data_IF_237415821213
#
_entry.id   IF_237415821213
#
_cell.length_a   1.000
_cell.length_b   1.000
_cell.length_c   1.000
_cell.angle_alpha   90.00
_cell.angle_beta   90.00
_cell.angle_gamma   90.00
#
_symmetry.space_group_name_H-M   'P 1'
#
loop_
_entity.id
_entity.type
_entity.pdbx_description
1 polymer ?
#
# COMPACT_ATOMS: atom_id res chain seq x y z
N UNK A 1 73.31 -10.44 8.98
CA UNK A 1 74.14 -11.30 8.15
C UNK A 1 73.83 -12.71 7.61
N UNK A 2 73.93 -13.04 6.10
CA UNK A 2 73.21 -14.10 4.90
C UNK A 2 71.85 -13.47 5.01
N UNK A 3 71.73 -13.59 3.36
CA UNK A 3 71.76 -13.92 2.51
C UNK A 3 70.69 -15.30 1.60
N UNK A 4 70.18 -14.95 0.74
CA UNK A 4 69.46 -16.22 -0.23
C UNK A 4 68.87 -15.93 -0.82
N UNK A 5 68.03 -15.48 -2.04
CA UNK A 5 68.35 -16.19 -3.09
C UNK A 5 67.60 -17.97 -3.50
N UNK A 6 66.72 -18.45 -4.02
CA UNK A 6 66.72 -17.98 -5.76
C UNK A 6 65.20 -19.08 -6.10
N UNK A 7 64.67 -18.40 -6.96
CA UNK A 7 64.23 -18.34 -8.33
C UNK A 7 63.49 -19.62 -8.95
N UNK A 8 62.45 -19.43 -9.40
CA UNK A 8 62.30 -19.72 -10.95
C UNK A 8 62.06 -21.40 -11.19
N UNK A 9 60.50 -21.56 -11.66
CA UNK A 9 59.93 -22.44 -13.02
C UNK A 9 58.57 -22.72 -12.72
N UNK A 10 58.20 -23.35 -14.30
CA UNK A 10 57.70 -22.44 -15.36
C UNK A 10 56.77 -24.17 -15.92
N UNK A 11 55.75 -23.29 -17.02
CA UNK A 11 55.02 -23.99 -18.05
C UNK A 11 54.16 -25.61 -17.70
N UNK A 12 53.61 -26.21 -18.43
CA UNK A 12 53.34 -26.11 -19.72
C UNK A 12 51.68 -26.15 -19.80
N UNK A 13 50.98 -25.76 -21.30
CA UNK A 13 49.90 -26.81 -22.23
C UNK A 13 48.85 -27.97 -21.88
N UNK A 14 47.99 -28.30 -22.22
CA UNK A 14 47.09 -27.47 -23.46
C UNK A 14 45.84 -28.21 -23.77
N UNK A 15 45.04 -27.85 -24.59
CA UNK A 15 43.87 -27.90 -25.26
C UNK A 15 42.79 -29.84 -25.19
N UNK A 16 41.27 -28.86 -25.51
CA UNK A 16 40.80 -29.43 -25.90
C UNK A 16 40.54 -31.41 -26.65
N UNK A 17 39.22 -31.42 -27.03
CA UNK A 17 37.83 -31.06 -27.59
C UNK A 17 36.68 -31.57 -27.69
N UNK A 18 35.04 -30.75 -28.06
CA UNK A 18 34.43 -31.30 -28.97
C UNK A 18 33.57 -32.08 -29.04
N UNK A 19 31.98 -31.63 -29.50
CA UNK A 19 30.62 -32.32 -30.11
C UNK A 19 30.39 -33.65 -29.62
N UNK A 20 28.58 -33.77 -29.37
CA UNK A 20 27.43 -32.88 -29.99
C UNK A 20 25.91 -33.16 -29.75
N UNK A 21 25.31 -32.65 -29.57
CA UNK A 21 23.19 -33.25 -30.22
C UNK A 21 22.57 -34.43 -29.54
N UNK A 22 21.67 -34.70 -29.71
CA UNK A 22 20.38 -33.79 -30.02
C UNK A 22 19.38 -34.01 -28.45
N UNK A 23 17.83 -33.38 -29.13
CA UNK A 23 16.68 -34.00 -29.30
C UNK A 23 15.92 -34.19 -27.89
N UNK A 24 15.34 -32.81 -27.63
CA UNK A 24 13.59 -32.40 -27.19
C UNK A 24 12.76 -33.44 -26.95
N UNK A 25 12.17 -33.20 -25.64
CA UNK A 25 11.06 -33.00 -24.86
C UNK A 25 10.14 -32.54 -23.34
N UNK A 26 10.34 -31.37 -23.32
CA UNK A 26 8.77 -31.15 -23.61
C UNK A 26 8.03 -31.66 -22.57
N UNK A 27 7.81 -31.10 -21.32
CA UNK A 27 6.72 -31.05 -20.58
C UNK A 27 6.59 -29.64 -19.36
N UNK A 28 5.37 -29.43 -19.25
CA UNK A 28 5.03 -27.73 -18.45
C UNK A 28 5.32 -27.54 -17.20
N UNK A 29 6.32 -27.07 -16.57
CA UNK A 29 6.13 -26.45 -15.26
C UNK A 29 6.40 -24.63 -15.03
N UNK A 30 5.45 -24.02 -14.76
CA UNK A 30 5.88 -22.41 -14.99
C UNK A 30 6.62 -22.65 -13.70
N UNK A 31 8.16 -22.08 -13.90
CA UNK A 31 8.98 -21.97 -13.18
C UNK A 31 8.96 -20.58 -12.25
N UNK A 32 8.68 -20.66 -11.12
CA UNK A 32 8.79 -19.44 -10.13
C UNK A 32 10.36 -19.45 -9.97
N UNK A 33 10.87 -18.39 -10.61
CA UNK A 33 12.48 -17.86 -10.81
C UNK A 33 13.01 -17.75 -9.71
N UNK A 34 13.16 -18.37 -8.92
CA UNK A 34 14.22 -17.86 -7.38
C UNK A 34 15.76 -17.65 -8.00
N UNK A 35 15.15 -15.88 -8.28
CA UNK A 35 16.39 -14.55 -8.02
C UNK A 35 17.23 -15.07 -6.58
N UNK A 36 17.74 -15.82 -6.11
CA UNK A 36 18.95 -16.04 -5.10
C UNK A 36 20.14 -14.58 -5.88
N UNK A 37 19.60 -13.28 -4.89
CA UNK A 37 20.26 -12.36 -5.22
C UNK A 37 21.74 -12.60 -5.38
N UNK A 38 22.87 -12.48 -5.88
CA UNK A 38 24.07 -12.22 -5.95
C UNK A 38 23.94 -10.82 -5.21
N UNK A 39 24.38 -10.28 -4.24
CA UNK A 39 23.34 -8.86 -3.57
C UNK A 39 24.25 -7.78 -4.04
N UNK A 40 23.71 -7.01 -5.30
CA UNK A 40 23.85 -5.86 -5.53
C UNK A 40 23.37 -4.86 -4.30
N UNK A 41 24.42 -4.48 -3.67
CA UNK A 41 23.86 -3.70 -2.81
C UNK A 41 22.67 -2.27 -3.07
N UNK A 42 21.65 -2.49 -2.18
CA UNK A 42 20.42 -1.42 -2.49
C UNK A 42 21.12 -0.11 -2.70
N UNK A 43 20.48 0.88 -3.56
CA UNK A 43 20.66 2.38 -3.21
C UNK A 43 19.43 2.85 -3.92
N UNK A 44 18.97 3.85 -3.15
CA UNK A 44 18.06 4.90 -3.96
C UNK A 44 18.13 6.25 -3.60
N UNK A 45 17.99 6.98 -4.32
CA UNK A 45 17.25 8.49 -4.42
C UNK A 45 16.18 8.81 -5.10
N UNK A 46 15.03 9.78 -4.34
CA UNK A 46 13.99 10.17 -5.22
C UNK A 46 14.21 11.34 -5.95
N UNK A 47 14.17 10.73 -7.42
CA UNK A 47 14.10 11.40 -8.73
C UNK A 47 12.92 12.82 -8.86
N UNK A 48 12.37 12.40 -8.04
CA UNK A 48 11.16 13.33 -7.56
C UNK A 48 10.43 13.52 -9.41
N UNK A 49 10.77 12.02 -10.11
CA UNK A 49 9.59 11.56 -11.39
C UNK A 49 8.11 11.71 -11.15
N UNK A 50 7.31 12.14 -10.28
CA UNK A 50 6.03 11.58 -9.91
C UNK A 50 5.29 10.48 -10.26
N UNK A 51 5.99 9.66 -10.38
CA UNK A 51 5.57 8.14 -11.25
C UNK A 51 4.58 6.81 -9.89
N UNK A 52 5.47 7.32 -8.40
CA UNK A 52 4.56 6.54 -7.80
C UNK A 52 3.57 7.38 -7.43
N UNK A 53 2.86 8.52 -7.72
CA UNK A 53 2.20 9.20 -7.16
C UNK A 53 0.95 9.13 -8.90
N UNK A 54 1.38 8.31 -9.47
CA UNK A 54 0.08 8.11 -10.64
C UNK A 54 -0.28 6.64 -10.92
N UNK A 55 -0.93 6.31 -11.30
CA UNK A 55 -1.82 4.87 -11.30
C UNK A 55 -1.41 3.98 -10.44
N UNK A 56 -1.85 4.55 -9.02
CA UNK A 56 -1.21 3.89 -7.94
C UNK A 56 -2.81 3.36 -6.88
N UNK A 57 -2.70 1.96 -6.13
CA UNK A 57 -3.59 2.37 -4.88
C UNK A 57 -3.83 3.43 -4.03
N UNK A 58 -5.11 3.47 -3.54
CA UNK A 58 -4.88 4.43 -2.55
C UNK A 58 -4.00 4.21 -1.15
N UNK A 59 -3.61 5.70 -0.45
CA UNK A 59 -2.59 5.56 0.70
C UNK A 59 -3.29 5.30 2.02
N UNK A 60 -2.26 4.42 2.58
CA UNK A 60 -3.01 4.02 3.40
C UNK A 60 -2.76 4.90 4.71
N UNK A 61 -3.07 5.23 5.40
CA UNK A 61 -2.96 6.15 6.72
C UNK A 61 -3.08 5.81 8.10
N UNK A 62 -2.08 6.14 8.55
CA UNK A 62 -1.43 5.95 10.06
C UNK A 62 -2.15 7.15 11.38
N UNK A 63 -2.56 6.38 12.48
CA UNK A 63 -2.94 7.26 13.62
C UNK A 63 -1.89 8.58 13.76
N UNK A 64 -0.56 8.06 13.45
CA UNK A 64 0.29 8.98 13.68
C UNK A 64 0.79 9.64 12.67
N UNK A 65 0.26 9.79 11.56
CA UNK A 65 0.06 10.60 10.85
C UNK A 65 -1.00 11.49 10.74
N UNK A 66 -2.53 11.00 11.40
CA UNK A 66 -3.07 11.54 11.83
C UNK A 66 -2.88 12.83 12.85
N UNK A 67 -2.04 12.06 13.65
CA UNK A 67 -1.80 13.52 14.45
C UNK A 67 -0.63 13.84 14.44
N UNK A 68 0.19 13.79 13.50
CA UNK A 68 1.23 14.82 13.00
C UNK A 68 0.50 15.68 12.42
N UNK A 69 -0.31 15.25 11.25
CA UNK A 69 -1.00 16.51 10.76
C UNK A 69 -2.19 17.44 10.77
N UNK A 70 -2.29 17.01 12.54
CA UNK A 70 -3.44 18.09 13.62
C UNK A 70 -2.41 18.60 13.90
N UNK A 71 -1.23 18.62 14.47
CA UNK A 71 -0.41 19.23 15.22
C UNK A 71 0.23 20.62 14.16
N UNK A 72 0.91 19.68 13.11
CA UNK A 72 1.07 20.66 11.79
C UNK A 72 0.03 21.78 11.18
N UNK A 73 -0.85 21.26 11.64
CA UNK A 73 -2.38 22.44 11.15
C UNK A 73 -2.82 21.96 9.63
N UNK A 74 -2.23 20.65 9.53
CA UNK A 74 -2.51 20.72 7.66
C UNK A 74 -3.80 19.48 7.69
N UNK A 75 -3.76 19.12 8.52
CA UNK A 75 -4.95 17.87 9.19
C UNK A 75 -6.29 18.83 8.12
N UNK A 76 -6.96 19.67 8.61
CA UNK A 76 -8.19 20.02 8.50
C UNK A 76 -7.99 20.90 7.49
N UNK A 77 -7.20 21.81 6.66
CA UNK A 77 -7.08 22.31 5.43
C UNK A 77 -6.73 21.63 4.32
N UNK A 78 -5.77 21.11 4.02
CA UNK A 78 -4.85 20.02 2.93
C UNK A 78 -5.53 18.58 2.98
N UNK A 79 -5.21 18.26 3.99
CA UNK A 79 -5.56 16.27 4.22
C UNK A 79 -7.43 16.02 3.82
N UNK A 80 -8.31 16.08 5.22
CA UNK A 80 -9.75 16.29 5.44
C UNK A 80 -10.06 15.66 4.13
N UNK A 81 -10.72 16.69 2.92
CA UNK A 81 -11.05 16.77 2.14
C UNK A 81 -10.62 15.49 1.15
N UNK A 82 -9.56 14.91 1.22
CA UNK A 82 -8.87 13.75 0.88
C UNK A 82 -8.63 12.25 1.61
N UNK A 83 -9.49 12.70 2.78
CA UNK A 83 -9.65 11.09 3.58
C UNK A 83 -10.34 10.76 3.27
N UNK A 84 -10.49 9.02 3.49
CA UNK A 84 -11.56 8.14 3.83
C UNK A 84 -11.22 7.02 4.22
N UNK A 85 -12.03 6.65 5.00
CA UNK A 85 -12.54 5.14 5.31
C UNK A 85 -12.50 3.94 4.20
N UNK A 86 -12.16 2.96 4.51
CA UNK A 86 -12.01 1.67 3.59
C UNK A 86 -11.79 0.31 4.48
N UNK A 87 -12.54 -0.85 3.93
CA UNK A 87 -12.17 -2.11 4.43
C UNK A 87 -11.08 -2.48 4.05
N UNK A 88 -9.99 -3.29 4.76
CA UNK A 88 -8.82 -3.88 4.34
C UNK A 88 -8.69 -4.80 2.90
N UNK A 89 -9.72 -5.66 2.96
CA UNK A 89 -9.93 -6.43 1.92
C UNK A 89 -11.09 -6.93 2.00
N UNK A 90 -11.68 -7.44 0.69
CA UNK A 90 -13.22 -7.79 0.49
C UNK A 90 -12.93 -9.54 0.73
N UNK A 91 -12.32 -10.36 0.71
CA UNK A 91 -11.90 -11.66 0.39
C UNK A 91 -11.68 -12.27 2.04
N UNK A 92 -11.27 -11.52 3.61
CA UNK A 92 -10.98 -12.02 4.70
C UNK A 92 -12.23 -11.52 5.30
N UNK A 93 -12.60 -12.23 6.15
CA UNK A 93 -13.91 -12.26 7.23
C UNK A 93 -13.47 -10.91 8.19
N UNK A 94 -12.38 -10.47 8.61
CA UNK A 94 -11.41 -9.93 9.40
C UNK A 94 -11.28 -8.77 9.07
N UNK A 95 -10.69 -9.09 7.88
CA UNK A 95 -10.37 -7.95 7.04
C UNK A 95 -11.22 -7.03 5.95
N UNK A 96 -12.59 -7.36 6.26
CA UNK A 96 -13.79 -6.87 5.87
C UNK A 96 -14.49 -5.92 7.30
N UNK A 97 -14.16 -6.30 8.40
CA UNK A 97 -14.65 -5.54 9.52
C UNK A 97 -13.59 -4.50 10.07
N UNK A 98 -12.27 -4.75 9.38
CA UNK A 98 -11.57 -3.69 9.76
C UNK A 98 -11.40 -2.55 8.91
N UNK A 99 -11.59 -1.26 8.95
CA UNK A 99 -11.99 -0.32 8.23
C UNK A 99 -10.94 0.69 8.33
N UNK A 100 -9.66 1.10 7.99
CA UNK A 100 -8.77 2.11 7.95
C UNK A 100 -9.10 3.58 7.50
N UNK A 101 -7.72 4.37 7.40
CA UNK A 101 -8.22 5.44 7.06
C UNK A 101 -7.01 5.48 5.80
N UNK A 102 -7.63 5.83 4.69
CA UNK A 102 -6.75 6.12 3.51
C UNK A 102 -6.74 7.44 2.68
N UNK A 103 -5.93 7.96 2.20
CA UNK A 103 -5.84 8.84 1.09
C UNK A 103 -6.80 8.39 -0.17
N UNK A 104 -7.76 9.18 -0.62
CA UNK A 104 -8.60 8.54 -1.68
C UNK A 104 -7.64 9.45 -3.15
N UNK A 105 -7.62 8.31 -4.08
CA UNK A 105 -7.20 8.47 -5.61
C UNK A 105 -8.16 9.90 -6.34
N UNK A 106 -8.11 10.38 -7.30
CA UNK A 106 -8.47 11.05 -8.53
C UNK A 106 -8.55 10.40 -9.47
N UNK A 107 -9.27 10.79 -10.43
CA UNK A 107 -8.99 9.66 -11.79
C UNK A 107 -8.83 8.31 -11.71
N UNK A 108 -9.79 7.46 -10.74
CA UNK A 108 -10.11 6.02 -10.75
C UNK A 108 -10.25 5.38 -11.61
N UNK A 109 -9.37 4.43 -12.17
CA UNK A 109 -9.84 3.33 -13.25
C UNK A 109 -10.39 2.09 -12.55
N UNK A 110 -10.66 1.50 -13.75
CA UNK A 110 -11.53 0.36 -13.04
C UNK A 110 -10.92 -0.82 -12.34
N UNK A 111 -9.67 -1.06 -12.47
CA UNK A 111 -8.74 -1.77 -11.40
C UNK A 111 -8.47 -1.12 -10.25
N UNK A 112 -9.29 0.33 -9.96
CA UNK A 112 -8.77 0.99 -8.40
C UNK A 112 -7.59 1.85 -8.55
N UNK A 113 -7.01 1.81 -9.06
CA UNK A 113 -5.78 2.76 -9.51
C UNK A 113 -5.99 4.26 -9.61
N UNK A 114 -5.36 4.99 -9.57
CA UNK A 114 -5.20 6.59 -9.91
C UNK A 114 -4.26 7.38 -9.37
N UNK A 115 -4.85 8.60 -9.50
CA UNK A 115 -3.69 9.61 -8.95
C UNK A 115 -3.61 10.54 -8.04
N UNK A 116 -2.46 10.34 -7.01
CA UNK A 116 -2.73 10.91 -5.79
C UNK A 116 -3.25 12.34 -5.78
N UNK A 117 -4.09 13.05 -4.88
CA UNK A 117 -4.63 14.27 -5.31
C UNK A 117 -3.57 15.54 -4.41
N UNK A 118 -2.37 15.19 -3.89
CA UNK A 118 -1.39 16.50 -3.64
C UNK A 118 -0.74 16.23 -4.86
N UNK A 119 -0.41 15.42 -5.89
CA UNK A 119 -0.21 15.58 -7.09
C UNK A 119 -0.15 16.88 -7.87
N UNK A 120 1.08 17.54 -8.30
CA UNK A 120 0.79 18.59 -9.14
C UNK A 120 1.57 18.21 -10.37
N UNK A 121 0.51 18.00 -11.76
CA UNK A 121 1.10 17.27 -12.42
C UNK A 121 1.88 18.35 -13.64
N UNK A 122 1.84 19.58 -13.10
CA UNK A 122 2.50 20.68 -13.91
C UNK A 122 3.76 20.82 -13.78
N UNK A 123 3.74 20.96 -12.43
CA UNK A 123 5.60 21.14 -11.80
C UNK A 123 6.06 19.88 -11.49
N UNK A 124 5.39 18.24 -11.52
CA UNK A 124 5.62 17.18 -11.51
C UNK A 124 6.00 16.78 -9.81
N UNK A 125 5.29 17.59 -8.94
CA UNK A 125 5.73 17.71 -7.53
C UNK A 125 4.49 16.88 -6.68
N UNK A 126 5.34 16.85 -5.16
CA UNK A 126 3.87 16.46 -4.20
C UNK A 126 3.92 17.73 -3.74
N UNK A 127 2.35 18.47 -3.12
CA UNK A 127 2.14 19.74 -2.31
C UNK A 127 2.21 19.15 -0.96
N UNK A 128 2.25 18.00 -0.58
CA UNK A 128 2.92 17.68 0.92
C UNK A 128 4.06 16.89 1.36
N UNK A 129 4.96 17.39 -0.03
CA UNK A 129 6.15 16.72 0.59
C UNK A 129 6.93 16.51 1.32
N UNK A 130 7.20 17.77 2.38
CA UNK A 130 7.61 17.70 3.96
C UNK A 130 6.60 16.73 4.76
N UNK A 131 5.39 17.03 4.92
CA UNK A 131 4.30 16.22 5.38
C UNK A 131 3.92 14.97 5.09
N UNK A 132 4.87 14.46 4.22
CA UNK A 132 4.62 12.94 3.00
C UNK A 132 3.50 11.92 4.50
N UNK A 133 2.91 11.12 4.55
CA UNK A 133 2.76 9.95 5.69
C UNK A 133 3.86 9.51 5.16
N UNK A 134 3.72 8.25 6.00
CA UNK A 134 4.46 7.11 6.81
C UNK A 134 4.83 6.08 5.44
N UNK A 135 3.73 5.85 4.53
CA UNK A 135 3.77 5.17 3.58
C UNK A 135 4.55 5.82 2.16
N UNK A 136 4.46 6.69 2.11
CA UNK A 136 5.24 7.89 0.76
C UNK A 136 6.76 7.79 1.53
N UNK A 137 7.02 7.79 2.56
CA UNK A 137 8.44 8.03 3.34
C UNK A 137 9.18 6.66 3.25
N UNK A 138 8.64 5.66 3.50
CA UNK A 138 8.81 4.29 2.82
C UNK A 138 9.66 4.11 1.61
N UNK A 139 8.74 4.44 0.53
CA UNK A 139 8.75 3.78 -0.67
C UNK A 139 10.39 4.23 -1.54
N UNK A 140 11.15 3.67 -2.27
CA UNK A 140 10.20 1.94 -2.72
C UNK A 140 11.02 0.81 -1.51
N UNK A 141 11.45 1.10 -0.51
CA UNK A 141 11.76 -0.22 0.44
C UNK A 141 10.96 -0.26 1.33
N UNK A 142 9.82 -1.29 1.30
CA UNK A 142 8.95 -1.99 2.39
C UNK A 142 9.44 -2.92 3.36
N UNK A 143 8.57 -3.15 4.12
CA UNK A 143 9.00 -4.21 5.19
C UNK A 143 7.18 -4.98 5.80
N UNK A 144 7.48 -6.26 5.38
CA UNK A 144 6.38 -7.35 5.62
C UNK A 144 6.27 -8.17 7.09
N UNK A 145 6.79 -7.14 7.76
CA UNK A 145 6.90 -8.44 9.21
C UNK A 145 8.41 -9.18 9.44
N UNK A 146 8.68 -9.62 8.63
CA UNK A 146 10.03 -10.85 8.00
C UNK A 146 10.96 -9.99 7.47
N UNK A 147 10.87 -9.51 6.35
CA UNK A 147 11.78 -9.19 5.27
C UNK A 147 12.08 -7.76 4.89
N UNK A 148 12.62 -7.13 4.43
CA UNK A 148 12.78 -6.52 3.27
C UNK A 148 12.31 -6.59 2.25
N UNK A 149 11.90 -5.54 1.57
CA UNK A 149 11.13 -5.88 -0.34
C UNK A 149 10.92 -4.68 -1.01
N UNK A 150 11.12 -4.58 -2.28
CA UNK A 150 10.85 -3.11 -3.21
C UNK A 150 9.37 -3.57 -3.49
N UNK A 151 8.69 -2.24 -2.74
CA UNK A 151 7.50 -2.66 -3.03
C UNK A 151 7.08 -2.04 -4.89
N UNK A 152 7.98 -1.41 -5.75
CA UNK A 152 7.92 -1.19 -7.19
C UNK A 152 9.49 -1.26 -7.58
N UNK A 153 10.24 -2.10 -8.01
CA UNK A 153 11.11 -2.53 -8.78
C UNK A 153 11.29 -1.70 -10.00
N UNK A 154 10.19 -1.13 -10.66
CA UNK A 154 10.80 -0.23 -11.68
C UNK A 154 11.21 1.49 -11.55
N UNK A 155 10.75 1.89 -10.43
CA UNK A 155 11.35 3.29 -9.83
C UNK A 155 12.38 3.77 -10.05
N UNK A 156 12.39 4.66 -11.13
CA UNK A 156 13.83 5.10 -11.68
C UNK A 156 14.64 5.56 -10.34
N UNK A 157 14.40 5.97 -8.91
CA UNK A 157 15.53 5.91 -8.20
C UNK A 157 16.26 4.96 -7.49
N UNK A 158 16.24 4.05 -8.40
CA UNK A 158 16.52 2.89 -8.03
C UNK A 158 18.13 2.51 -8.84
N UNK A 159 18.93 2.08 -7.70
CA UNK A 159 20.27 2.40 -8.02
C UNK A 159 20.98 4.05 -8.46
N UNK A 160 20.28 4.63 -8.11
CA UNK A 160 20.72 6.55 -8.10
C UNK A 160 21.34 6.52 -6.83
N UNK A 161 21.92 7.70 -7.05
CA UNK A 161 22.51 8.43 -5.70
C UNK A 161 23.39 7.88 -4.82
N UNK A 162 23.56 8.55 -3.61
CA UNK A 162 24.88 7.70 -2.78
C UNK A 162 23.94 7.20 -1.72
N UNK A 163 24.23 6.01 -1.39
CA UNK A 163 23.42 5.13 -0.39
C UNK A 163 24.64 5.12 0.98
N UNK A 164 24.86 5.66 1.56
CA UNK A 164 25.40 5.62 2.78
C UNK A 164 24.73 4.35 4.13
N UNK A 165 25.40 4.54 5.09
CA UNK A 165 24.84 3.36 6.03
C UNK A 165 23.44 3.89 7.14
N UNK A 166 23.66 5.15 6.95
CA UNK A 166 23.24 5.72 8.26
C UNK A 166 21.89 5.99 7.25
N UNK A 167 21.53 6.21 6.09
CA UNK A 167 20.83 6.78 5.11
C UNK A 167 19.85 5.25 4.71
N UNK A 168 20.70 4.22 4.76
CA UNK A 168 20.15 2.86 4.59
C UNK A 168 19.28 2.62 6.26
N UNK A 169 20.17 3.21 7.26
CA UNK A 169 19.17 2.56 8.30
C UNK A 169 17.65 3.30 8.51
N UNK A 170 17.90 4.84 8.08
CA UNK A 170 16.76 5.61 8.35
C UNK A 170 15.51 4.70 7.06
N UNK A 171 15.87 4.38 6.07
CA UNK A 171 14.96 3.52 5.29
C UNK A 171 14.57 2.62 5.85
N UNK A 172 15.04 1.65 6.69
CA UNK A 172 15.07 0.26 6.89
C UNK A 172 14.20 0.55 8.31
N UNK A 173 14.21 1.70 9.34
CA UNK A 173 13.33 2.42 10.23
C UNK A 173 12.12 2.81 9.61
N UNK A 174 11.90 3.72 8.92
CA UNK A 174 10.92 4.04 8.27
C UNK A 174 10.06 2.49 7.91
N UNK A 175 10.56 1.65 7.31
CA UNK A 175 10.00 0.87 6.44
C UNK A 175 9.89 -0.44 7.46
N UNK A 176 10.14 -0.39 8.87
CA UNK A 176 9.42 -1.10 9.69
C UNK A 176 8.26 -0.15 10.49
N UNK A 177 8.60 1.12 10.74
CA UNK A 177 8.03 2.10 11.22
C UNK A 177 6.20 2.17 10.43
N UNK A 178 6.48 1.86 9.28
CA UNK A 178 5.21 2.06 8.49
C UNK A 178 4.00 0.43 8.60
N UNK A 179 4.94 -0.60 8.76
CA UNK A 179 4.14 -1.77 8.74
C UNK A 179 3.52 -1.63 10.51
N UNK A 180 4.84 -1.17 11.45
CA UNK A 180 4.16 -1.21 12.98
C UNK A 180 3.15 -0.49 12.88
N UNK A 181 2.60 0.88 12.19
CA UNK A 181 1.71 1.98 12.32
C UNK A 181 0.99 1.54 11.81
N UNK A 182 1.18 0.73 10.64
CA UNK A 182 -0.59 0.40 10.18
C UNK A 182 -1.08 -0.97 10.44
N UNK A 183 -0.22 -1.62 11.07
CA UNK A 183 -1.11 -2.77 11.92
C UNK A 183 -1.83 -2.36 13.44
N UNK A 184 -1.19 -1.31 14.31
CA UNK A 184 -1.38 -0.96 15.09
C UNK A 184 -2.90 0.08 15.18
N UNK A 185 -2.50 1.06 13.88
CA UNK A 185 -4.04 1.47 13.50
C UNK A 185 -4.77 0.78 13.25
N UNK A 186 -4.69 -0.33 12.40
CA UNK A 186 -5.79 -1.21 12.04
C UNK A 186 -6.01 -2.14 12.97
N UNK A 187 -5.36 -2.91 13.99
CA UNK A 187 -5.76 -3.15 15.34
C UNK A 187 -6.83 -2.25 16.24
N UNK A 188 -6.32 -1.01 16.18
CA UNK A 188 -7.19 -0.82 17.24
C UNK A 188 -8.24 0.54 16.45
N UNK A 189 -8.82 0.07 15.22
CA UNK A 189 -9.81 1.25 14.55
C UNK A 189 -10.98 -0.18 14.81
N UNK A 190 -10.92 -1.72 14.72
CA UNK A 190 -11.75 -2.78 15.24
C UNK A 190 -12.71 -1.90 16.44
N UNK A 191 -12.18 -1.72 17.88
CA UNK A 191 -12.87 -1.71 18.95
C UNK A 191 -13.43 -0.01 18.66
N UNK A 192 -12.46 1.26 18.28
CA UNK A 192 -13.29 2.27 18.08
C UNK A 192 -14.19 2.50 16.96
N UNK A 193 -14.57 1.29 16.00
CA UNK A 193 -15.96 1.23 15.22
C UNK A 193 -16.93 0.75 16.20
N UNK A 194 -16.77 -0.41 17.00
CA UNK A 194 -17.97 -0.93 17.69
C UNK A 194 -18.16 0.64 18.58
N UNK A 195 -17.14 0.84 19.26
CA UNK A 195 -17.58 2.48 19.89
C UNK A 195 -18.40 3.20 19.26
N UNK A 196 -17.96 3.64 17.86
CA UNK A 196 -18.31 4.74 17.10
C UNK A 196 -20.02 4.19 16.71
N UNK A 197 -20.54 2.96 16.36
CA UNK A 197 -21.57 2.58 15.74
C UNK A 197 -21.95 2.59 17.06
N UNK A 198 -22.00 1.89 18.30
CA UNK A 198 -22.70 1.92 19.53
C UNK A 198 -23.05 3.18 19.92
N UNK A 199 -22.05 4.37 20.34
CA UNK A 199 -22.35 5.82 20.03
C UNK A 199 -23.75 6.32 19.18
N UNK A 200 -23.40 5.85 18.08
CA UNK A 200 -24.56 6.52 16.66
C UNK A 200 -26.05 6.06 17.30
N UNK A 201 -25.87 4.65 17.53
CA UNK A 201 -27.08 3.53 17.71
C UNK A 201 -28.00 4.56 18.95
N UNK A 202 -27.04 4.61 20.07
CA UNK A 202 -27.51 5.51 21.52
C UNK A 202 -28.28 6.81 21.11
N UNK A 203 -27.42 7.39 20.14
CA UNK A 203 -27.92 9.14 19.91
C UNK A 203 -29.16 8.51 19.22
N UNK A 204 -29.01 7.83 18.02
CA UNK A 204 -30.94 7.41 17.22
C UNK A 204 -31.61 6.74 18.05
N UNK A 205 -31.67 5.86 19.17
CA UNK A 205 -32.34 5.41 19.60
C UNK A 205 -33.31 6.79 20.75
N UNK A 206 -32.42 7.41 21.68
CA UNK A 206 -31.94 8.90 21.88
C UNK A 206 -33.20 9.73 21.13
N UNK A 207 -33.17 9.81 19.96
CA UNK A 207 -33.75 10.58 18.96
C UNK A 207 -35.44 10.29 18.58
N UNK A 208 -35.37 9.25 18.35
CA UNK A 208 -37.20 8.29 18.36
C UNK A 208 -37.54 7.71 19.33
N UNK A 209 -37.06 8.30 20.53
CA UNK A 209 -37.51 8.23 21.99
C UNK A 209 -38.67 9.55 22.14
N UNK A 210 -37.85 10.71 21.73
CA UNK A 210 -38.17 12.32 22.01
C UNK A 210 -39.10 12.69 20.79
N UNK A 211 -39.41 11.33 19.58
CA UNK A 211 -40.12 12.16 18.81
C UNK A 211 -41.20 12.21 19.21
N UNK A 212 -42.52 13.06 18.39
CA UNK A 212 -43.92 12.69 19.65
C UNK A 212 -44.71 11.68 18.20
N UNK A 213 -45.95 11.05 18.60
CA UNK A 213 -46.78 10.06 17.79
C UNK A 213 -46.75 9.98 16.32
N UNK A 214 -47.05 11.64 16.23
CA UNK A 214 -47.30 11.82 14.73
C UNK A 214 -45.78 11.87 14.02
N UNK A 215 -44.97 12.06 14.10
CA UNK A 215 -43.26 11.99 14.16
C UNK A 215 -42.81 10.53 13.72
N UNK A 216 -43.22 9.98 14.74
CA UNK A 216 -42.76 8.42 15.00
C UNK A 216 -43.43 7.30 13.91
N UNK A 217 -45.09 7.91 13.22
CA UNK A 217 -45.79 7.54 12.41
C UNK A 217 -45.44 7.64 11.09
N UNK A 218 -45.12 9.11 11.04
CA UNK A 218 -43.97 9.22 9.83
C UNK A 218 -43.01 8.65 9.35
N UNK A 219 -42.24 8.75 10.48
CA UNK A 219 -40.78 7.63 10.14
C UNK A 219 -41.04 6.19 9.58
N UNK A 220 -42.04 5.33 11.08
CA UNK A 220 -42.56 3.90 9.59
C UNK A 220 -42.98 3.91 9.00
N UNK A 221 -43.42 4.71 7.92
CA UNK A 221 -44.30 4.79 6.73
C UNK A 221 -43.01 5.09 5.98
N UNK A 222 -41.63 5.75 5.93
CA UNK A 222 -40.74 6.18 5.27
C UNK A 222 -40.09 5.18 5.71
N UNK A 223 -40.00 4.01 6.26
CA UNK A 223 -39.31 2.81 6.74
C UNK A 223 -39.33 1.73 5.47
N UNK A 224 -41.55 1.71 5.84
CA UNK A 224 -41.99 0.64 5.29
C UNK A 224 -41.57 0.92 3.78
N UNK A 225 -42.09 1.97 3.43
CA UNK A 225 -41.67 2.51 2.03
C UNK A 225 -40.09 1.75 1.60
N UNK A 226 -39.19 2.32 1.70
CA UNK A 226 -38.14 2.11 1.86
C UNK A 226 -37.38 0.57 1.40
N UNK A 227 -38.03 0.13 2.34
CA UNK A 227 -38.03 -1.71 2.39
C UNK A 227 -38.82 -2.06 1.29
N UNK A 228 -40.05 -1.53 0.87
CA UNK A 228 -40.18 -2.12 -0.44
C UNK A 228 -40.25 -2.06 -1.73
N UNK A 229 -39.44 -0.42 -1.69
CA UNK A 229 -38.74 0.12 -2.90
C UNK A 229 -37.68 -1.43 -3.32
N UNK A 230 -36.83 -1.12 -2.35
CA UNK A 230 -35.78 -2.09 -2.56
C UNK A 230 -35.94 -3.79 -3.00
N UNK A 231 -37.10 -4.17 -2.08
CA UNK A 231 -37.99 -5.54 -2.71
C UNK A 231 -38.45 -5.47 -4.40
N UNK A 232 -38.47 -4.69 -4.69
CA UNK A 232 -38.61 -4.44 -5.99
C UNK A 232 -37.50 -4.61 -7.72
N UNK A 233 -36.52 -4.47 -7.20
CA UNK A 233 -35.16 -4.22 -8.00
C UNK A 233 -35.17 -5.55 -8.59
N UNK A 234 -35.27 -5.84 -9.76
CA UNK A 234 -34.97 -7.30 -10.38
C UNK A 234 -33.57 -7.49 -10.46
N UNK A 235 -32.85 -8.47 -10.40
CA UNK A 235 -31.56 -9.38 -11.13
C UNK A 235 -32.00 -9.76 -11.77
N UNK A 236 -31.27 -8.70 -13.08
CA UNK A 236 -31.43 -8.59 -14.30
C UNK A 236 -29.52 -8.92 -15.00
N UNK A 237 -29.18 -10.37 -14.97
CA UNK A 237 -27.96 -10.59 -15.03
C UNK A 237 -27.44 -12.17 -15.65
N UNK A 238 -28.56 -13.21 -15.97
CA UNK A 238 -28.13 -14.42 -16.46
C UNK A 238 -29.44 -15.22 -17.40
N UNK A 239 -28.73 -14.84 -18.95
CA UNK A 239 -29.49 -16.16 -19.52
C UNK A 239 -28.34 -16.68 -20.14
N UNK A 240 -27.83 -18.16 -19.72
CA UNK A 240 -28.25 -19.48 -20.67
C UNK A 240 -27.17 -19.26 -21.69
N UNK A 241 -26.50 -20.24 -22.20
CA UNK A 241 -25.84 -20.68 -23.07
C UNK A 241 -26.69 -20.92 -24.28
N UNK A 242 -26.15 -21.25 -25.59
CA UNK A 242 -25.97 -21.69 -26.86
C UNK A 242 -24.96 -21.42 -27.78
#
# INVERSE_FOLDING_TARGET
MNKGTNSVNKEDKSSNPEESKNESSNESESQEKEIKPKGKKFKFECTRCGECCQNREPIPITFDDLSRWTTEGSLMSIILPHLELRSISEQDEISKIAIVPFIKMKDTNDDGLGTCPFYDDENKMCNIYFSMPINCKTFPLSYNGEKYYISDPSCPGIGKGTMTKEKLEEMRDNAVKDFTQRSETTLAMIPLQGMFIRYFMKQSQEQVERLSEEEKAKLDELIQKSQSENATSPSTGEKASK
#
